data_IF_137422559182
#
_entry.id   IF_137422559182
#
_cell.length_a   1.000
_cell.length_b   1.000
_cell.length_c   1.000
_cell.angle_alpha   90.00
_cell.angle_beta   90.00
_cell.angle_gamma   90.00
#
_symmetry.space_group_name_H-M   'P 1'
#
loop_
_entity.id
_entity.type
_entity.pdbx_description
1 polymer ?
#
# COMPACT_ATOMS: atom_id res chain seq x y z
N UNK A 1 24.92 -49.94 32.01
CA UNK A 1 23.55 -49.23 32.55
C UNK A 1 25.03 -48.27 33.63
N UNK A 2 24.04 -47.08 33.25
CA UNK A 2 22.89 -46.57 32.57
C UNK A 2 23.47 -45.40 31.29
N UNK A 3 22.86 -45.12 30.23
CA UNK A 3 22.72 -44.28 29.58
C UNK A 3 22.08 -42.81 29.77
N UNK A 4 22.64 -41.71 30.87
CA UNK A 4 21.96 -40.26 30.77
C UNK A 4 22.38 -39.40 29.58
N UNK A 5 21.12 -39.80 28.29
CA UNK A 5 20.32 -39.14 27.76
C UNK A 5 19.98 -38.09 28.36
N UNK A 6 20.64 -36.87 27.85
CA UNK A 6 20.00 -35.38 28.07
C UNK A 6 19.50 -34.92 27.13
N UNK A 7 17.71 -34.07 26.88
CA UNK A 7 17.12 -33.65 26.04
C UNK A 7 17.79 -32.55 25.70
N UNK A 8 17.75 -32.56 23.93
CA UNK A 8 18.07 -31.43 23.59
C UNK A 8 16.97 -30.47 23.67
N UNK A 9 16.97 -29.56 24.18
CA UNK A 9 16.10 -29.02 24.48
C UNK A 9 16.27 -27.10 23.22
N UNK A 10 16.25 -27.85 21.93
CA UNK A 10 15.28 -26.80 20.92
C UNK A 10 14.59 -25.91 21.38
N UNK A 11 15.10 -24.77 22.05
CA UNK A 11 13.86 -23.86 22.12
C UNK A 11 13.89 -23.74 20.84
N UNK A 12 13.09 -23.57 19.55
CA UNK A 12 12.70 -22.67 18.79
C UNK A 12 12.23 -20.87 19.45
N UNK A 13 13.01 -20.33 19.49
CA UNK A 13 12.15 -18.98 19.64
C UNK A 13 12.18 -18.39 18.41
N UNK A 14 11.44 -18.60 18.33
CA UNK A 14 10.33 -17.83 16.71
C UNK A 14 9.45 -16.31 17.56
N UNK A 15 10.87 -15.70 17.96
CA UNK A 15 10.64 -14.38 17.84
C UNK A 15 10.05 -13.57 16.53
N UNK A 16 9.06 -13.55 16.00
CA UNK A 16 9.09 -12.55 14.97
C UNK A 16 8.92 -11.29 15.59
N UNK A 17 9.90 -10.48 16.06
CA UNK A 17 9.83 -9.64 16.73
C UNK A 17 10.19 -8.31 15.68
N UNK A 18 8.94 -8.08 15.13
CA UNK A 18 8.95 -7.07 14.08
C UNK A 18 9.64 -6.29 14.76
N UNK A 19 10.76 -5.75 13.38
CA UNK A 19 12.03 -5.07 13.65
C UNK A 19 11.59 -3.38 14.24
N UNK A 20 12.19 -3.15 15.33
CA UNK A 20 11.90 -1.99 15.80
C UNK A 20 11.30 -0.64 15.30
N UNK A 21 11.95 -0.53 13.97
CA UNK A 21 11.92 0.62 12.72
C UNK A 21 10.45 0.36 12.27
N UNK A 22 9.88 -0.80 11.94
CA UNK A 22 8.69 -1.13 11.73
C UNK A 22 7.51 -0.55 12.32
N UNK A 23 7.24 -0.80 13.78
CA UNK A 23 6.54 -0.55 14.87
C UNK A 23 7.32 1.13 14.58
N UNK A 24 7.64 1.63 14.90
CA UNK A 24 7.75 3.29 14.41
C UNK A 24 7.43 3.88 13.52
N UNK A 25 7.65 3.07 11.96
CA UNK A 25 7.24 3.47 11.08
C UNK A 25 5.91 3.53 10.51
N UNK A 26 5.49 2.48 11.02
CA UNK A 26 3.35 1.91 11.47
C UNK A 26 3.07 3.12 12.19
N UNK A 27 3.60 3.27 13.41
CA UNK A 27 2.96 4.39 14.20
C UNK A 27 3.08 5.63 13.73
N UNK A 28 3.97 6.33 13.46
CA UNK A 28 4.24 7.58 12.61
C UNK A 28 2.73 7.64 11.40
N UNK A 29 3.24 6.66 10.28
CA UNK A 29 2.31 6.42 9.58
C UNK A 29 0.75 6.49 10.02
N UNK A 30 0.30 5.80 10.55
CA UNK A 30 -1.36 5.79 11.53
C UNK A 30 -1.49 7.78 12.05
N UNK A 31 -0.47 7.59 12.78
CA UNK A 31 -0.76 9.61 13.36
C UNK A 31 -0.80 10.57 12.38
N UNK A 32 0.29 10.08 10.99
CA UNK A 32 -0.14 11.33 9.88
C UNK A 32 -1.50 11.18 9.37
N UNK A 33 -2.16 10.06 9.22
CA UNK A 33 -3.43 9.87 8.62
C UNK A 33 -4.72 10.51 9.63
N UNK A 34 -4.42 10.27 11.05
CA UNK A 34 -5.43 10.62 11.89
C UNK A 34 -5.40 12.67 11.79
N UNK A 35 -4.11 12.58 11.64
CA UNK A 35 -3.90 14.52 12.24
C UNK A 35 -4.04 14.75 10.41
N UNK A 36 -4.22 14.22 9.12
CA UNK A 36 -4.34 14.70 8.30
C UNK A 36 -5.29 16.06 7.55
N UNK A 37 -6.44 15.74 8.63
CA UNK A 37 -7.81 16.40 8.46
C UNK A 37 -7.74 17.63 9.78
N UNK A 38 -6.75 17.66 10.72
CA UNK A 38 -6.63 18.08 11.71
C UNK A 38 -5.43 19.23 11.64
N UNK A 39 -4.28 18.64 11.14
CA UNK A 39 -3.33 19.99 11.37
C UNK A 39 -2.13 19.16 9.64
N UNK A 40 -2.46 19.51 8.33
CA UNK A 40 -1.54 19.01 7.05
C UNK A 40 -0.35 19.17 7.14
N UNK A 41 0.17 20.09 8.01
CA UNK A 41 1.77 20.51 8.28
C UNK A 41 2.32 19.48 9.34
N UNK A 42 1.56 18.96 10.73
CA UNK A 42 1.86 17.63 11.46
C UNK A 42 2.06 16.31 10.57
N UNK A 43 1.02 16.21 9.93
CA UNK A 43 0.60 15.20 9.16
C UNK A 43 2.04 14.55 7.97
N UNK A 44 2.23 16.33 7.54
CA UNK A 44 3.87 16.00 6.04
C UNK A 44 5.18 15.89 7.86
N UNK A 45 4.80 16.20 8.47
CA UNK A 45 6.06 15.78 9.20
C UNK A 45 6.08 14.67 9.84
N UNK A 46 5.17 13.86 10.22
CA UNK A 46 5.06 12.62 10.67
C UNK A 46 5.44 11.57 9.78
N UNK A 47 5.13 11.94 8.48
CA UNK A 47 5.06 11.29 7.28
C UNK A 47 6.88 11.49 6.46
N UNK A 48 7.69 12.56 6.90
CA UNK A 48 8.64 12.65 6.41
C UNK A 48 9.54 11.91 7.57
N UNK A 49 8.97 11.79 8.61
CA UNK A 49 10.06 11.27 9.47
C UNK A 49 9.85 9.50 9.43
N UNK A 50 8.50 8.60 8.67
CA UNK A 50 8.63 7.85 8.34
C UNK A 50 9.30 7.33 7.44
N UNK A 51 9.45 8.43 6.05
CA UNK A 51 10.55 8.26 5.15
C UNK A 51 11.55 8.53 5.34
N UNK A 52 12.07 8.98 6.71
CA UNK A 52 13.78 9.28 6.76
C UNK A 52 14.06 7.99 7.56
N UNK A 53 13.49 7.13 8.53
CA UNK A 53 13.46 5.73 9.07
C UNK A 53 13.49 4.82 8.18
N UNK A 54 12.98 4.18 7.01
CA UNK A 54 12.85 4.09 5.61
C UNK A 54 13.84 4.34 5.09
N UNK A 55 14.09 5.19 4.81
CA UNK A 55 15.42 5.56 4.17
C UNK A 55 16.96 4.99 4.75
N UNK A 56 17.32 5.30 6.41
CA UNK A 56 17.87 4.72 7.18
C UNK A 56 18.39 3.38 7.42
N UNK A 57 17.26 3.07 7.63
CA UNK A 57 17.01 1.24 7.87
C UNK A 57 16.88 0.52 6.90
N UNK A 58 16.90 1.20 5.62
CA UNK A 58 16.45 0.47 4.57
C UNK A 58 14.93 -0.50 4.69
N UNK A 59 14.21 0.07 5.42
CA UNK A 59 12.87 -0.96 5.90
C UNK A 59 12.36 -0.40 5.14
N UNK A 60 11.33 -0.82 4.12
CA UNK A 60 10.23 -0.77 3.18
C UNK A 60 9.10 -0.48 3.49
N UNK A 61 8.77 0.70 3.20
CA UNK A 61 7.37 1.08 3.71
C UNK A 61 6.18 0.56 2.39
N UNK A 62 5.19 0.06 2.97
CA UNK A 62 3.90 -0.68 2.65
C UNK A 62 3.78 -0.18 1.55
N UNK A 63 3.39 -0.47 0.21
CA UNK A 63 2.87 0.00 -1.09
C UNK A 63 1.50 0.93 -0.90
N UNK A 64 0.63 0.83 0.30
CA UNK A 64 -0.65 0.93 0.30
C UNK A 64 -0.86 1.77 1.19
N UNK A 65 -0.02 1.58 2.09
CA UNK A 65 0.40 2.80 2.86
C UNK A 65 0.79 4.21 1.92
N UNK A 66 2.22 3.99 1.33
CA UNK A 66 2.69 4.80 0.54
C UNK A 66 1.87 5.49 -0.83
N UNK A 67 1.07 4.40 -1.63
CA UNK A 67 -0.89 5.22 -2.38
C UNK A 67 -1.18 6.82 -1.83
N UNK A 68 -1.19 6.65 -0.13
CA UNK A 68 -2.33 7.10 0.06
C UNK A 68 -1.30 8.69 0.84
N UNK A 69 -0.24 9.05 0.18
CA UNK A 69 0.64 10.28 0.49
C UNK A 69 1.71 10.74 -0.74
N UNK A 70 1.88 12.17 -0.68
CA UNK A 70 2.54 12.92 -1.88
C UNK A 70 4.25 12.36 -1.48
N UNK A 71 5.41 11.47 -2.32
CA UNK A 71 6.45 11.65 -2.28
C UNK A 71 7.35 12.61 -2.87
N UNK A 72 6.75 14.10 -2.91
CA UNK A 72 7.38 15.46 -2.72
C UNK A 72 7.15 16.10 -1.48
N UNK A 73 6.00 15.91 -0.78
CA UNK A 73 5.66 17.00 -0.19
C UNK A 73 5.56 16.86 1.07
N UNK A 74 5.19 15.38 1.11
CA UNK A 74 4.80 14.35 2.28
C UNK A 74 3.36 14.45 2.57
N UNK A 75 2.44 15.17 2.10
CA UNK A 75 1.07 15.63 2.09
C UNK A 75 0.30 14.31 2.30
N UNK A 76 -0.52 14.10 3.04
CA UNK A 76 -1.25 12.86 2.84
C UNK A 76 -2.64 13.55 1.47
N UNK A 77 -2.90 12.58 0.98
CA UNK A 77 -4.31 12.67 -0.15
C UNK A 77 -5.43 12.51 0.27
N UNK A 78 -6.27 13.57 0.43
CA UNK A 78 -7.67 13.68 0.68
C UNK A 78 -8.43 14.10 -0.37
N UNK A 79 -9.10 13.68 -1.41
CA UNK A 79 -9.55 13.60 -2.46
C UNK A 79 -10.66 14.86 -2.14
N UNK A 80 -10.53 16.00 -3.29
CA UNK A 80 -11.06 16.87 -3.09
C UNK A 80 -10.64 18.50 -1.84
N UNK A 81 -9.72 17.45 -1.17
CA UNK A 81 -8.73 18.36 0.05
C UNK A 81 -7.92 18.86 -0.38
N UNK A 82 -7.02 17.80 -0.51
CA UNK A 82 -5.35 18.11 -0.43
C UNK A 82 -4.75 17.51 -1.91
N UNK A 83 -5.84 16.75 -2.68
CA UNK A 83 -5.56 16.05 -3.98
C UNK A 83 -6.53 15.90 -4.77
N UNK A 84 -6.47 16.64 -5.99
CA UNK A 84 -7.06 16.11 -7.47
C UNK A 84 -7.15 15.04 -7.40
N UNK A 85 -8.18 14.20 -7.73
CA UNK A 85 -8.39 12.74 -8.04
C UNK A 85 -9.17 12.44 -9.39
N UNK A 86 -8.17 12.03 -9.93
CA UNK A 86 -8.64 11.95 -11.67
C UNK A 86 -8.32 10.36 -12.09
N UNK A 87 -9.68 9.66 -12.63
CA UNK A 87 -9.95 8.13 -13.23
C UNK A 87 -9.91 7.91 -14.43
N UNK A 88 -8.63 7.42 -15.40
CA UNK A 88 -9.02 7.52 -16.43
C UNK A 88 -8.97 5.85 -17.10
N UNK A 89 -10.03 5.31 -17.80
CA UNK A 89 -10.01 3.88 -18.23
C UNK A 89 -9.49 4.31 -19.42
N UNK A 90 -8.79 2.86 -19.63
CA UNK A 90 -8.26 2.60 -21.33
C UNK A 90 -8.26 0.84 -21.82
N UNK A 91 -9.26 0.77 -22.38
CA UNK A 91 -9.66 -0.10 -23.06
C UNK A 91 -8.02 -0.62 -23.75
N UNK A 92 -7.54 -1.60 -23.34
CA UNK A 92 -6.30 -2.58 -23.89
C UNK A 92 -7.31 -3.65 -24.61
N UNK A 93 -6.27 -4.10 -26.07
CA UNK A 93 -6.83 -5.23 -26.59
C UNK A 93 -5.41 -6.40 -26.27
N UNK A 94 -5.45 -7.31 -25.67
CA UNK A 94 -4.30 -8.02 -25.51
C UNK A 94 -3.50 -8.67 -27.20
N UNK A 95 -2.62 -8.50 -27.47
CA UNK A 95 -2.15 -9.16 -28.59
C UNK A 95 -1.81 -10.37 -29.16
N UNK A 96 -2.15 -10.96 -29.61
CA UNK A 96 -2.04 -12.29 -30.05
C UNK A 96 -3.00 -13.21 -29.50
N UNK A 97 -3.90 -14.16 -29.94
CA UNK A 97 -4.84 -15.28 -30.40
C UNK A 97 -5.79 -15.45 -29.52
N UNK A 98 -5.89 -14.17 -28.39
CA UNK A 98 -7.07 -14.29 -27.77
C UNK A 98 -8.24 -12.93 -27.74
N UNK A 99 -9.28 -13.38 -28.11
CA UNK A 99 -9.62 -11.67 -27.86
C UNK A 99 -10.21 -11.28 -26.75
N UNK A 100 -9.44 -11.44 -25.79
CA UNK A 100 -10.13 -11.09 -24.24
C UNK A 100 -9.35 -9.46 -24.58
N UNK A 101 -10.58 -8.66 -24.44
CA UNK A 101 -10.41 -7.15 -23.78
C UNK A 101 -9.83 -7.00 -22.56
N UNK A 102 -9.36 -5.88 -21.89
CA UNK A 102 -8.58 -5.98 -20.28
C UNK A 102 -9.12 -4.06 -20.35
N UNK A 103 -9.94 -3.98 -19.58
CA UNK A 103 -9.52 -2.74 -18.71
C UNK A 103 -8.51 -2.20 -18.31
N UNK A 104 -7.67 -1.24 -18.29
CA UNK A 104 -6.53 -0.92 -17.58
C UNK A 104 -6.91 0.41 -17.07
N UNK A 105 -7.57 0.28 -15.27
CA UNK A 105 -7.76 2.16 -14.83
C UNK A 105 -6.21 2.54 -14.26
N UNK A 106 -6.77 3.84 -15.08
CA UNK A 106 -5.55 4.85 -14.26
C UNK A 106 -5.79 5.98 -13.30
N UNK A 107 -5.70 5.50 -12.10
CA UNK A 107 -5.79 6.43 -10.92
C UNK A 107 -4.49 7.69 -10.63
N UNK A 108 -5.25 8.90 -11.17
CA UNK A 108 -3.67 9.86 -10.74
C UNK A 108 -4.70 10.97 -9.61
N UNK A 109 -3.80 10.94 -8.32
CA UNK A 109 -3.41 11.94 -7.28
C UNK A 109 -2.94 13.02 -7.78
N UNK A 110 -3.17 14.12 -8.30
CA UNK A 110 -2.70 14.99 -8.06
C UNK A 110 -2.69 16.07 -6.50
N UNK A 111 -1.27 16.40 -6.17
CA UNK A 111 -1.11 17.15 -5.25
C UNK A 111 -1.76 18.59 -5.10
N UNK A 112 -2.86 19.75 -4.64
CA UNK A 112 -2.79 20.67 -4.45
C UNK A 112 -1.89 21.95 -3.68
N UNK A 113 -0.94 21.09 -3.12
CA UNK A 113 0.42 22.05 -2.45
C UNK A 113 1.47 21.82 -3.55
N UNK A 114 1.31 20.98 -3.92
CA UNK A 114 3.00 20.85 -5.04
C UNK A 114 2.97 20.51 -6.67
N UNK A 115 1.80 20.10 -7.01
CA UNK A 115 1.33 19.73 -8.44
C UNK A 115 1.93 18.89 -8.94
N UNK A 116 2.42 17.88 -7.74
CA UNK A 116 2.66 16.43 -8.24
C UNK A 116 2.23 15.52 -8.69
N UNK A 117 1.81 14.86 -10.14
CA UNK A 117 1.20 13.94 -9.84
C UNK A 117 1.55 13.00 -9.61
N UNK A 118 0.92 11.50 -9.05
CA UNK A 118 0.98 10.42 -9.31
C UNK A 118 0.49 9.32 -9.51
N UNK A 119 0.74 8.35 -10.40
CA UNK A 119 -0.03 7.49 -10.84
C UNK A 119 -0.12 6.01 -10.84
N UNK A 120 -0.88 5.38 -10.32
CA UNK A 120 -1.64 4.26 -9.89
C UNK A 120 -2.36 3.26 -10.79
N UNK A 121 -2.05 2.17 -11.71
CA UNK A 121 -2.35 1.85 -12.48
C UNK A 121 -3.00 0.46 -11.87
N UNK A 122 -4.60 0.22 -12.45
CA UNK A 122 -4.97 -1.17 -12.24
C UNK A 122 -5.24 -2.01 -13.30
N UNK A 123 -5.30 -3.18 -13.35
CA UNK A 123 -5.80 -4.07 -14.43
C UNK A 123 -7.30 -4.38 -13.65
N UNK A 124 -8.26 -4.11 -13.99
CA UNK A 124 -9.71 -4.72 -13.99
C UNK A 124 -9.77 -5.99 -14.92
N UNK A 125 -9.78 -7.67 -14.61
CA UNK A 125 -10.37 -8.53 -15.03
C UNK A 125 -11.87 -8.31 -14.83
N UNK A 126 -12.70 -8.55 -16.17
CA UNK A 126 -14.22 -8.89 -16.14
C UNK A 126 -14.57 -10.44 -15.93
N UNK A 127 -13.98 -10.45 -14.56
CA UNK A 127 -13.96 -12.13 -14.27
C UNK A 127 -15.67 -12.21 -13.02
N UNK A 128 -16.36 -10.87 -13.58
CA UNK A 128 -17.64 -11.52 -13.10
C UNK A 128 -18.87 -11.48 -13.93
N UNK A 129 -18.58 -12.70 -14.86
CA UNK A 129 -19.23 -13.31 -15.57
C UNK A 129 -19.48 -14.46 -15.46
N UNK A 130 -19.00 -15.34 -14.56
CA UNK A 130 -18.77 -16.79 -14.36
C UNK A 130 -19.82 -16.79 -12.65
N UNK A 131 -19.81 -16.06 -12.21
CA UNK A 131 -20.71 -16.72 -10.93
C UNK A 131 -21.87 -16.96 -10.82
N UNK A 132 -22.91 -16.08 -11.44
CA UNK A 132 -24.44 -15.62 -11.94
C UNK A 132 -24.85 -17.71 -12.49
N UNK A 133 -24.03 -18.07 -13.66
CA UNK A 133 -24.37 -18.96 -14.29
C UNK A 133 -24.52 -20.89 -13.36
N UNK A 134 -23.88 -20.45 -11.91
CA UNK A 134 -23.73 -21.52 -11.64
C UNK A 134 -24.82 -21.93 -10.48
N UNK A 135 -25.59 -21.21 -10.54
CA UNK A 135 -26.58 -20.59 -8.95
C UNK A 135 -28.16 -21.11 -9.74
N UNK A 136 -28.42 -21.17 -11.31
CA UNK A 136 -28.90 -22.12 -11.95
C UNK A 136 -29.14 -23.27 -12.26
N UNK A 137 -29.12 -23.89 -12.11
CA UNK A 137 -29.02 -25.22 -12.66
C UNK A 137 -29.32 -26.08 -10.96
N UNK A 138 -30.79 -26.77 -10.85
CA UNK A 138 -31.66 -27.39 -10.14
C UNK A 138 -31.09 -27.94 -9.24
#
# INVERSE_FOLDING_TARGET
MEQNSQPDFEKKKECTSIAPAYHRMNFLLQVSQQYALVSTELSRYCYSLAREISRKKLARIDPDSRRLWCKRCNTHFISGITCEFILEDKIISGGNNNNKKFVQTNIFNKCSYCNWKKRHSYTIFDEFEVEEKNMIID
#
